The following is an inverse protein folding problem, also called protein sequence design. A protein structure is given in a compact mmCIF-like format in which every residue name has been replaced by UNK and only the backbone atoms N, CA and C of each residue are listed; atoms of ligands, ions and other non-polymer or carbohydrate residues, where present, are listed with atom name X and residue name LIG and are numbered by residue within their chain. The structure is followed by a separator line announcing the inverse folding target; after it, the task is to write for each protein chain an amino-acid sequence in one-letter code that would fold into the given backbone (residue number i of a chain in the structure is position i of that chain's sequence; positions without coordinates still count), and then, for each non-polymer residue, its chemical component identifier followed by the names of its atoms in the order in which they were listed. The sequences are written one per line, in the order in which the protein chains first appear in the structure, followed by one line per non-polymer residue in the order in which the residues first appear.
data_IF_146349051732
#
_entry.id   IF_146349051732
#
_cell.length_a   1.000
_cell.length_b   1.000
_cell.length_c   1.000
_cell.angle_alpha   90.00
_cell.angle_beta   90.00
_cell.angle_gamma   90.00
#
_symmetry.space_group_name_H-M   'P 1'
#
loop_
_entity.id
_entity.type
_entity.pdbx_description
1 polymer ?
#
# COMPACT_ATOMS: atom_id res chain seq x y z
N UNK A 1 13.75 -15.76 3.15
CA UNK A 1 12.47 -17.01 3.20
C UNK A 1 11.21 -16.24 2.93
N UNK A 2 10.22 -15.70 3.64
CA UNK A 2 9.29 -15.15 2.76
C UNK A 2 9.66 -13.82 1.42
N UNK A 3 10.37 -13.54 1.53
CA UNK A 3 10.42 -12.82 0.56
C UNK A 3 11.23 -13.59 -0.62
N UNK A 4 11.81 -14.37 -0.92
CA UNK A 4 11.98 -15.44 -1.87
C UNK A 4 10.98 -16.09 -2.21
N UNK A 5 9.86 -16.54 -1.47
CA UNK A 5 8.88 -16.93 -2.22
C UNK A 5 7.94 -15.93 -2.68
N UNK A 6 7.94 -15.00 -2.27
CA UNK A 6 7.33 -13.54 -2.91
C UNK A 6 8.06 -13.53 -4.13
N UNK A 7 9.25 -13.29 -4.12
CA UNK A 7 9.55 -12.65 -5.47
C UNK A 7 9.54 -14.30 -6.74
N UNK A 8 9.32 -15.27 -6.49
CA UNK A 8 8.84 -16.19 -7.56
C UNK A 8 7.11 -16.46 -7.61
N UNK A 9 6.85 -15.42 -7.30
CA UNK A 9 4.94 -14.98 -8.19
C UNK A 9 4.92 -13.86 -7.84
N UNK A 10 5.76 -12.85 -7.68
CA UNK A 10 5.36 -11.39 -8.52
C UNK A 10 6.94 -10.94 -9.02
N UNK A 11 6.35 -10.00 -9.85
CA UNK A 11 7.77 -9.58 -10.38
C UNK A 11 7.89 -8.06 -10.27
N UNK A 12 7.34 -7.59 -9.49
CA UNK A 12 7.37 -5.95 -8.11
C UNK A 12 6.60 -6.15 -7.30
N UNK A 13 6.88 -5.79 -6.09
CA UNK A 13 6.71 -5.78 -4.88
C UNK A 13 6.84 -4.70 -4.30
N UNK A 14 5.58 -3.62 -3.72
CA UNK A 14 5.93 -2.32 -3.61
C UNK A 14 5.84 -2.50 -2.28
N UNK A 15 6.51 -1.36 -1.44
CA UNK A 15 5.83 -1.33 -0.09
C UNK A 15 5.14 0.24 0.50
N UNK A 16 4.11 0.43 0.26
CA UNK A 16 3.26 1.62 0.14
C UNK A 16 3.53 2.39 1.43
N UNK A 17 3.51 3.45 1.62
CA UNK A 17 3.32 5.04 2.95
C UNK A 17 2.28 5.69 2.37
N UNK A 18 1.07 6.10 2.77
CA UNK A 18 0.60 7.30 2.67
C UNK A 18 0.58 8.35 3.74
N UNK A 19 0.99 9.77 3.52
CA UNK A 19 0.59 10.67 4.40
C UNK A 19 -0.82 11.41 4.28
N UNK A 20 -1.80 11.88 5.09
CA UNK A 20 -3.27 12.02 5.06
C UNK A 20 -3.46 12.65 6.24
N UNK A 21 -4.18 13.68 5.88
CA UNK A 21 -5.32 14.22 6.99
C UNK A 21 -6.19 13.92 6.94
N UNK A 22 -7.44 13.72 7.86
CA UNK A 22 -8.81 13.30 7.96
C UNK A 22 -9.33 14.59 8.63
N UNK A 23 -9.70 15.40 7.85
CA UNK A 23 -10.96 16.58 8.23
C UNK A 23 -12.16 15.94 9.31
N UNK A 24 -11.85 16.52 10.41
CA UNK A 24 -12.81 15.76 11.62
C UNK A 24 -14.43 16.78 11.36
N UNK A 25 -14.02 17.50 10.04
CA UNK A 25 -15.34 18.13 9.67
C UNK A 25 -16.15 17.24 8.91
N UNK A 26 -15.29 16.43 8.56
CA UNK A 26 -15.91 15.66 7.17
C UNK A 26 -16.70 14.66 7.94
N UNK A 27 -17.94 13.79 7.98
CA UNK A 27 -18.22 12.57 8.69
C UNK A 27 -17.88 11.17 7.98
N UNK A 28 -17.72 11.35 6.65
CA UNK A 28 -17.36 10.82 5.83
C UNK A 28 -15.69 9.99 6.04
N UNK A 29 -14.95 10.70 6.72
CA UNK A 29 -14.09 10.34 7.03
C UNK A 29 -13.19 10.06 6.06
N UNK A 30 -13.17 10.95 4.94
CA UNK A 30 -12.20 11.01 3.64
C UNK A 30 -10.68 11.20 3.96
N UNK A 31 -9.80 10.74 3.51
CA UNK A 31 -9.05 11.32 4.33
C UNK A 31 -8.20 11.97 2.33
N UNK A 32 -7.52 13.28 3.01
CA UNK A 32 -6.76 14.31 2.27
C UNK A 32 -5.55 14.31 1.93
N UNK A 33 -5.07 13.29 1.04
CA UNK A 33 -3.82 12.75 0.71
C UNK A 33 -2.44 13.74 0.51
N UNK A 34 -1.39 14.00 1.54
CA UNK A 34 -0.67 15.21 0.84
C UNK A 34 0.39 14.47 0.02
N UNK A 35 0.78 13.14 0.55
CA UNK A 35 2.04 12.56 -0.30
C UNK A 35 1.59 10.90 -0.38
N UNK A 36 2.03 10.19 -1.14
CA UNK A 36 2.53 8.60 -1.16
C UNK A 36 3.58 7.95 -1.61
N UNK A 37 4.28 7.21 -1.08
CA UNK A 37 5.78 6.91 -1.23
C UNK A 37 5.61 5.43 -1.18
N UNK A 38 6.19 5.03 -2.72
CA UNK A 38 6.17 3.14 -2.77
C UNK A 38 7.59 3.10 -3.27
N UNK A 39 8.32 2.05 -2.39
CA UNK A 39 9.26 1.17 -2.84
C UNK A 39 9.46 0.11 -3.24
N UNK A 40 9.81 -0.10 -4.35
CA UNK A 40 9.79 -1.00 -4.83
C UNK A 40 11.15 -1.90 -4.80
N UNK A 41 11.24 -3.17 -3.69
CA UNK A 41 12.40 -3.65 -3.34
C UNK A 41 12.90 -4.74 -3.82
N UNK A 42 12.18 -5.19 -4.97
CA UNK A 42 13.48 -5.95 -5.90
C UNK A 42 14.59 -4.87 -6.71
N UNK A 43 13.99 -3.80 -7.27
CA UNK A 43 14.79 -2.63 -7.67
C UNK A 43 15.45 -1.79 -6.67
N UNK A 44 15.07 -1.93 -5.51
CA UNK A 44 15.40 -1.04 -4.56
C UNK A 44 15.16 0.71 -5.57
N UNK A 45 13.92 0.99 -6.50
CA UNK A 45 13.50 1.94 -6.82
C UNK A 45 12.36 2.74 -5.69
N UNK A 46 12.58 4.25 -5.54
CA UNK A 46 11.61 4.78 -4.73
C UNK A 46 10.95 5.70 -6.02
N UNK A 47 9.19 5.74 -5.37
CA UNK A 47 8.57 6.82 -6.22
C UNK A 47 7.87 7.96 -5.03
N UNK A 48 7.88 8.45 -5.60
CA UNK A 48 7.40 9.96 -4.07
C UNK A 48 6.38 10.20 -4.79
N UNK A 49 5.21 10.35 -4.96
CA UNK A 49 3.94 10.93 -5.53
C UNK A 49 3.33 12.16 -4.79
N UNK A 50 3.06 13.30 -5.11
CA UNK A 50 2.93 14.09 -4.71
C UNK A 50 2.13 14.93 -5.24
N UNK A 51 1.02 16.10 -5.16
CA UNK A 51 0.53 17.23 -6.20
C UNK A 51 -0.53 16.18 -7.38
N UNK A 52 0.06 16.44 -8.34
CA UNK A 52 -0.18 16.03 -9.78
C UNK A 52 -0.14 14.67 -9.75
N UNK A 53 1.02 14.24 -9.58
CA UNK A 53 1.70 12.87 -9.17
C UNK A 53 0.79 11.98 -8.48
N UNK A 54 0.11 12.40 -7.86
CA UNK A 54 -1.12 11.63 -6.62
C UNK A 54 -2.27 11.35 -7.39
N UNK A 55 -2.52 11.46 -9.22
CA UNK A 55 -3.10 10.63 -9.50
C UNK A 55 -3.37 9.24 -10.26
N UNK A 56 -1.63 9.08 -10.26
CA UNK A 56 -1.59 7.28 -10.39
C UNK A 56 -0.65 6.35 -9.78
N UNK A 57 -0.81 5.50 -9.63
CA UNK A 57 0.20 4.31 -9.14
C UNK A 57 1.77 4.21 -9.98
N UNK A 58 3.16 3.73 -9.57
CA UNK A 58 3.94 3.49 -9.98
C UNK A 58 3.82 2.70 -11.46
N UNK A 59 4.29 2.82 -12.50
CA UNK A 59 4.15 1.67 -13.58
C UNK A 59 4.12 0.61 -13.23
N UNK A 60 3.43 -0.35 -13.57
CA UNK A 60 2.96 -1.84 -12.93
C UNK A 60 2.18 -2.58 -13.94
N UNK A 61 2.47 -3.83 -13.44
CA UNK A 61 1.78 -4.62 -14.02
C UNK A 61 1.07 -5.44 -13.08
N UNK A 62 -0.09 -5.30 -13.38
CA UNK A 62 -1.32 -5.65 -11.77
C UNK A 62 -0.98 -7.28 -11.80
N UNK A 63 -1.55 -7.76 -12.59
CA UNK A 63 -1.29 -9.39 -11.94
C UNK A 63 0.19 -9.97 -11.73
N UNK A 64 0.94 -9.00 -11.86
CA UNK A 64 2.40 -9.27 -11.37
C UNK A 64 3.09 -8.53 -10.30
N UNK A 65 2.03 -7.78 -9.66
CA UNK A 65 2.74 -7.13 -8.98
C UNK A 65 1.78 -6.76 -7.18
N UNK A 66 2.61 -7.54 -6.37
CA UNK A 66 2.28 -7.48 -4.98
C UNK A 66 2.75 -5.31 -4.08
N UNK A 67 1.31 -5.37 -3.42
CA UNK A 67 1.33 -4.13 -2.86
C UNK A 67 1.16 -4.12 -1.35
N UNK A 68 2.39 -3.76 -0.72
CA UNK A 68 2.34 -4.21 0.56
C UNK A 68 2.11 -3.06 1.37
N UNK A 69 1.65 -3.16 2.88
CA UNK A 69 1.17 -2.08 3.40
C UNK A 69 1.17 -2.54 4.92
N UNK A 70 1.44 -1.28 6.02
CA UNK A 70 0.99 -1.83 7.49
C UNK A 70 -0.15 -1.94 7.70
N UNK A 71 -1.28 -1.37 7.50
CA UNK A 71 -2.53 -1.20 7.19
C UNK A 71 -3.35 -0.91 6.07
N UNK A 72 -3.39 -1.78 5.38
CA UNK A 72 -4.12 -1.68 4.30
C UNK A 72 -5.62 -1.03 3.54
N UNK A 73 -6.13 -0.60 4.56
CA UNK A 73 -7.55 0.06 4.73
C UNK A 73 -7.13 1.45 4.63
N UNK A 74 -6.17 1.97 5.42
CA UNK A 74 -5.55 3.43 5.20
C UNK A 74 -4.93 3.76 3.60
N UNK A 75 -4.02 3.09 3.20
CA UNK A 75 -3.76 3.15 1.68
C UNK A 75 -5.12 2.82 0.63
N UNK A 76 -5.44 1.68 0.89
CA UNK A 76 -6.55 1.35 -0.10
C UNK A 76 -7.68 2.51 0.29
N UNK A 77 -7.53 2.93 1.14
CA UNK A 77 -8.98 4.24 1.67
C UNK A 77 -8.60 5.80 0.61
N UNK A 78 -6.81 6.06 0.69
CA UNK A 78 -5.95 6.96 -0.36
C UNK A 78 -6.27 6.74 -1.57
N UNK A 79 -5.80 5.61 -2.06
CA UNK A 79 -6.24 4.98 -2.93
C UNK A 79 -7.57 5.60 -4.21
N UNK A 80 -8.91 5.13 -3.10
CA UNK A 80 -10.18 4.97 -3.63
C UNK A 80 -10.28 6.48 -3.90
N UNK A 81 -10.02 7.33 -2.60
CA UNK A 81 -10.07 8.63 -2.71
C UNK A 81 -9.92 9.74 -3.57
N UNK A 82 -8.50 9.15 -4.12
CA UNK A 82 -8.00 9.67 -5.42
C UNK A 82 -8.13 9.32 -6.83
N UNK A 83 -9.31 8.10 -6.38
CA UNK A 83 -10.23 7.55 -7.95
C UNK A 83 -9.12 6.75 -8.79
N UNK A 84 -8.12 6.66 -8.09
CA UNK A 84 -7.06 5.46 -9.20
C UNK A 84 -7.63 4.17 -9.10
N UNK A 85 -7.02 3.42 -10.31
CA UNK A 85 -7.46 1.98 -9.69
C UNK A 85 -7.43 1.19 -9.11
N UNK A 86 -7.69 0.70 -8.26
CA UNK A 86 -7.18 -0.10 -7.23
C UNK A 86 -6.27 -1.34 -7.37
N UNK A 87 -4.98 -1.59 -6.34
CA UNK A 87 -4.47 -2.59 -6.91
C UNK A 87 -5.13 -3.97 -6.87
N UNK A 88 -4.68 -4.72 -7.33
CA UNK A 88 -5.16 -5.94 -7.30
C UNK A 88 -4.94 -7.35 -6.10
N UNK A 89 -3.79 -6.91 -5.36
CA UNK A 89 -3.15 -7.93 -4.84
C UNK A 89 -1.93 -7.15 -3.64
N UNK A 90 -2.25 -7.14 -2.45
CA UNK A 90 -2.40 -6.53 -0.74
C UNK A 90 -1.75 -7.51 -0.16
N UNK A 91 -1.11 -6.95 0.69
CA UNK A 91 -0.46 -7.77 1.48
C UNK A 91 -0.54 -6.76 2.65
N UNK A 92 -1.35 -7.47 3.95
CA UNK A 92 -1.74 -6.50 4.94
C UNK A 92 -0.88 -6.85 6.64
N UNK A 93 0.41 -5.69 6.69
CA UNK A 93 1.46 -6.44 7.47
C UNK A 93 0.63 -6.54 9.49
N UNK A 94 -0.31 -5.72 9.42
CA UNK A 94 -1.27 -5.28 10.65
C UNK A 94 -1.80 -6.58 11.06
N UNK A 95 -2.41 -7.32 9.79
CA UNK A 95 -3.48 -8.21 9.86
C UNK A 95 -2.86 -9.40 10.05
N UNK A 96 -1.11 -9.76 9.58
CA UNK A 96 -0.18 -10.67 9.77
C UNK A 96 0.20 -10.95 10.84
N UNK A 97 0.99 -9.54 11.40
CA UNK A 97 1.09 -9.29 12.75
C UNK A 97 0.30 -9.46 14.06
N UNK A 98 -1.43 -9.12 13.75
CA UNK A 98 -2.07 -9.89 14.57
C UNK A 98 -2.39 -11.40 14.92
N UNK A 99 -2.13 -12.06 13.82
CA UNK A 99 -2.14 -13.65 13.37
C UNK A 99 -1.26 -14.30 13.96
N UNK A 100 0.50 -13.47 13.80
CA UNK A 100 1.48 -14.17 15.11
C UNK A 100 1.72 -13.61 15.96
N UNK A 101 0.71 -12.69 16.70
CA UNK A 101 0.57 -12.76 18.46
C UNK A 101 -0.34 -13.30 18.58
N UNK A 102 -1.22 -13.78 18.34
CA UNK A 102 -2.51 -14.55 18.50
C UNK A 102 -2.24 -15.78 18.86
N UNK A 103 -1.68 -16.04 17.74
CA UNK A 103 -0.46 -17.85 17.77
C UNK A 103 -0.23 -18.08 18.67
N UNK A 104 1.17 -16.47 19.35
CA UNK A 104 2.05 -16.80 20.61
C UNK A 104 1.01 -16.86 21.88
N UNK A 105 -0.10 -16.10 21.86
CA UNK A 105 -0.74 -16.67 23.63
C UNK A 105 -1.47 -17.34 23.46
N UNK A 106 -1.80 -18.40 22.52
CA UNK A 106 -2.59 -19.76 22.10
C UNK A 106 -1.59 -20.67 22.56
#
# INVERSE_FOLDING_TARGET
MLLEVLKENFEQIFVCDAEFICDKKDKGERPNVVCFVFKEIISGKTYKHYEDSLKELPPHKPKKTLFVAYNVNAEASCIANLKIKMPIYWWDCFIENQKLYRGRIN
#
